data_IF_211847345039
#
_entry.id   IF_211847345039
#
_cell.length_a   1.000
_cell.length_b   1.000
_cell.length_c   1.000
_cell.angle_alpha   90.00
_cell.angle_beta   90.00
_cell.angle_gamma   90.00
#
_symmetry.space_group_name_H-M   'P 1'
#
loop_
_entity.id
_entity.type
_entity.pdbx_description
1 polymer ?
#
# COMPACT_ATOMS: atom_id res chain seq x y z
N UNK A 1 9.87 -10.35 30.81
CA UNK A 1 9.01 -9.94 29.29
C UNK A 1 10.58 -9.42 28.25
N UNK A 2 10.37 -10.14 27.13
CA UNK A 2 11.01 -9.05 26.24
C UNK A 2 11.03 -7.79 25.96
N UNK A 3 11.70 -6.67 25.96
CA UNK A 3 11.47 -5.66 25.42
C UNK A 3 10.91 -5.59 23.89
N UNK A 4 9.83 -4.50 23.83
CA UNK A 4 9.27 -4.13 21.99
C UNK A 4 10.54 -3.33 21.24
N UNK A 5 10.91 -4.11 20.35
CA UNK A 5 11.59 -3.55 19.19
C UNK A 5 10.96 -2.37 18.93
N UNK A 6 10.61 -1.37 18.80
CA UNK A 6 10.19 -0.29 18.09
C UNK A 6 11.00 -0.13 16.55
N UNK A 7 10.31 -0.73 15.64
CA UNK A 7 10.77 -0.68 14.63
C UNK A 7 10.43 0.66 14.27
N UNK A 8 11.68 1.12 14.18
CA UNK A 8 11.57 2.98 13.30
C UNK A 8 11.40 2.96 12.05
N UNK A 9 10.66 2.90 11.68
CA UNK A 9 10.59 3.87 10.17
C UNK A 9 11.57 4.62 10.13
N UNK A 10 12.08 4.06 8.92
CA UNK A 10 12.96 5.29 8.55
C UNK A 10 12.47 6.32 7.48
N UNK A 11 13.09 7.40 8.50
CA UNK A 11 13.32 9.21 7.76
C UNK A 11 13.02 9.01 6.38
N UNK A 12 12.09 9.69 5.53
CA UNK A 12 11.74 10.52 4.10
C UNK A 12 13.33 10.76 3.27
N UNK A 13 13.95 11.16 4.41
CA UNK A 13 15.33 11.43 4.20
C UNK A 13 15.89 10.40 3.57
N UNK A 14 16.00 9.54 5.00
CA UNK A 14 16.99 7.80 4.24
C UNK A 14 16.20 6.99 3.37
N UNK A 15 14.73 7.12 2.95
CA UNK A 15 14.18 6.72 1.82
C UNK A 15 14.75 6.94 0.73
N UNK A 16 14.67 8.44 0.74
CA UNK A 16 14.84 9.25 -0.67
C UNK A 16 16.69 8.74 -0.93
N UNK A 17 17.55 9.00 -0.18
CA UNK A 17 18.35 8.66 -0.29
C UNK A 17 19.27 7.14 -0.88
N UNK A 18 18.26 5.72 -0.33
CA UNK A 18 18.12 4.93 -0.93
C UNK A 18 17.89 4.65 -2.29
N UNK A 19 16.40 5.37 -2.60
CA UNK A 19 16.00 5.03 -3.94
C UNK A 19 16.90 5.60 -5.17
N UNK A 20 17.78 6.93 -5.00
CA UNK A 20 18.25 7.45 -5.24
C UNK A 20 19.87 6.44 -5.91
N UNK A 21 20.29 5.69 -5.15
CA UNK A 21 21.09 4.57 -5.17
C UNK A 21 20.58 3.63 -6.19
N UNK A 22 19.80 3.40 -6.33
CA UNK A 22 19.04 1.96 -7.04
C UNK A 22 18.16 2.74 -8.62
N UNK A 23 19.59 2.71 -9.71
CA UNK A 23 18.55 3.69 -10.60
C UNK A 23 17.64 3.02 -11.01
N UNK A 24 16.75 2.00 -11.10
CA UNK A 24 15.50 1.54 -11.51
C UNK A 24 14.43 1.93 -10.24
N UNK A 25 14.97 2.01 -9.34
CA UNK A 25 13.66 2.86 -8.32
C UNK A 25 13.44 4.37 -8.71
N UNK A 26 14.52 4.78 -9.00
CA UNK A 26 14.64 6.03 -9.28
C UNK A 26 13.83 6.51 -10.61
N UNK A 27 14.04 5.59 -11.46
CA UNK A 27 13.50 5.92 -12.99
C UNK A 27 11.98 5.27 -12.34
N UNK A 28 11.54 4.49 -11.69
CA UNK A 28 9.76 4.12 -11.19
C UNK A 28 9.45 5.46 -10.67
N UNK A 29 10.11 6.19 -10.13
CA UNK A 29 9.81 7.66 -9.35
C UNK A 29 9.67 8.74 -10.38
N UNK A 30 10.75 8.89 -11.61
CA UNK A 30 10.92 9.71 -12.22
C UNK A 30 10.85 10.08 -13.52
N UNK A 31 10.34 8.71 -14.14
CA UNK A 31 10.15 8.77 -15.55
C UNK A 31 8.77 7.58 -15.77
N UNK A 32 8.94 7.11 -15.34
CA UNK A 32 7.62 5.69 -15.69
C UNK A 32 6.59 6.47 -15.52
N UNK A 33 5.60 6.01 -16.73
CA UNK A 33 4.23 7.01 -17.15
C UNK A 33 3.12 5.65 -16.84
N UNK A 34 3.78 4.51 -17.55
CA UNK A 34 2.74 3.62 -17.87
C UNK A 34 2.89 1.94 -16.56
N UNK A 35 1.95 1.09 -17.13
CA UNK A 35 1.48 0.07 -16.23
C UNK A 35 2.52 -1.19 -17.38
N UNK A 36 3.05 -0.35 -18.56
CA UNK A 36 4.29 -1.22 -19.18
C UNK A 36 5.63 -1.10 -18.55
N UNK A 37 6.42 0.10 -18.12
CA UNK A 37 7.11 0.65 -17.62
C UNK A 37 7.26 -0.05 -16.27
N UNK A 38 6.34 0.02 -15.52
CA UNK A 38 6.29 -0.98 -14.01
C UNK A 38 6.20 -1.96 -13.92
N UNK A 39 6.02 -2.80 -15.02
CA UNK A 39 6.16 -4.35 -15.23
C UNK A 39 7.59 -5.25 -15.86
N UNK A 40 8.07 -4.18 -16.68
CA UNK A 40 9.34 -4.49 -17.12
C UNK A 40 10.51 -3.92 -16.06
N UNK A 41 10.21 -2.79 -14.67
CA UNK A 41 11.06 -2.51 -13.79
C UNK A 41 10.82 -3.81 -12.46
N UNK A 42 9.61 -4.20 -12.63
CA UNK A 42 8.94 -5.42 -11.60
C UNK A 42 9.48 -6.23 -11.38
N UNK A 43 9.45 -7.10 -13.06
CA UNK A 43 10.44 -8.14 -13.48
C UNK A 43 11.73 -8.31 -13.14
N UNK A 44 12.27 -6.63 -13.21
CA UNK A 44 13.74 -6.92 -12.96
C UNK A 44 14.01 -6.83 -11.94
N UNK A 45 13.50 -6.12 -10.81
CA UNK A 45 13.27 -6.36 -9.15
C UNK A 45 13.25 -7.68 -8.93
N UNK A 46 12.29 -8.81 -9.34
CA UNK A 46 12.01 -10.02 -9.22
C UNK A 46 13.42 -10.70 -9.52
N UNK A 47 14.02 -10.47 -10.54
CA UNK A 47 15.13 -11.22 -11.65
C UNK A 47 16.50 -10.50 -10.58
N UNK A 48 16.81 -9.72 -9.74
CA UNK A 48 17.62 -9.16 -8.87
C UNK A 48 17.57 -9.46 -7.83
N UNK A 49 16.24 -9.98 -7.06
CA UNK A 49 16.23 -10.10 -5.43
C UNK A 49 15.63 -9.33 -4.85
N UNK A 50 16.14 -8.20 -5.36
CA UNK A 50 15.34 -7.06 -4.87
C UNK A 50 14.07 -6.48 -4.62
N UNK A 51 12.96 -7.42 -5.36
CA UNK A 51 12.07 -7.04 -4.56
C UNK A 51 11.54 -7.50 -3.31
N UNK A 52 12.36 -8.38 -2.44
CA UNK A 52 12.23 -8.60 -1.37
C UNK A 52 12.18 -7.43 0.00
N UNK A 53 13.18 -6.45 -1.02
CA UNK A 53 13.44 -5.14 0.09
C UNK A 53 11.87 -4.47 -0.25
N UNK A 54 11.35 -3.97 1.52
CA UNK A 54 10.04 -3.50 1.35
C UNK A 54 9.65 -2.17 0.94
N UNK A 55 10.99 -1.48 0.76
CA UNK A 55 10.88 0.45 0.17
C UNK A 55 10.56 -0.32 -1.59
N UNK A 56 11.28 -0.90 -1.86
CA UNK A 56 11.37 -1.43 -3.70
C UNK A 56 9.86 -1.95 -3.83
N UNK A 57 9.38 -2.91 -3.37
CA UNK A 57 7.99 -3.30 -3.29
C UNK A 57 6.81 -2.47 -3.26
N UNK A 58 7.19 -2.10 -2.38
CA UNK A 58 6.12 -0.90 -2.18
C UNK A 58 6.26 0.60 -2.95
N UNK A 59 7.19 0.75 -3.93
CA UNK A 59 7.12 1.37 -4.94
C UNK A 59 6.30 0.97 -6.26
N UNK A 60 6.22 -0.11 -6.45
CA UNK A 60 6.01 -0.95 -7.33
C UNK A 60 4.37 -0.86 -7.51
N UNK A 61 4.25 -1.29 -6.19
CA UNK A 61 3.22 -0.82 -5.68
C UNK A 61 2.51 -0.04 -5.45
N UNK A 62 2.91 1.02 -5.16
CA UNK A 62 2.26 2.61 -5.16
C UNK A 62 1.84 2.99 -6.63
N UNK A 63 2.82 2.75 -7.54
CA UNK A 63 2.19 3.18 -8.80
C UNK A 63 1.31 2.02 -9.47
N UNK A 64 1.30 1.01 -9.23
CA UNK A 64 0.17 -0.04 -9.74
C UNK A 64 -1.12 0.45 -9.02
N UNK A 65 -1.53 1.10 -8.02
CA UNK A 65 -2.77 1.09 -7.18
C UNK A 65 -2.81 2.13 -7.42
N UNK A 66 -3.01 3.39 -8.44
CA UNK A 66 -3.41 4.66 -8.84
C UNK A 66 -4.54 4.04 -9.76
N UNK A 67 -5.19 4.91 -10.02
CA UNK A 67 -6.28 5.42 -10.49
C UNK A 67 -6.25 5.11 -11.82
N UNK A 68 -7.19 4.37 -13.05
CA UNK A 68 -6.88 4.27 -14.33
C UNK A 68 -6.96 6.21 -14.85
N UNK A 69 -6.01 6.11 -16.05
CA UNK A 69 -5.35 4.99 -16.97
C UNK A 69 -4.29 4.60 -16.62
N UNK A 70 -3.40 5.25 -15.65
CA UNK A 70 -1.63 4.75 -15.21
C UNK A 70 -2.00 3.78 -14.46
N UNK A 71 -2.39 3.14 -14.13
CA UNK A 71 -2.45 2.10 -12.76
C UNK A 71 -3.55 1.10 -13.04
N UNK A 72 -2.96 -0.19 -12.35
CA UNK A 72 -4.39 -1.19 -12.31
C UNK A 72 -4.08 -1.89 -11.06
N UNK A 73 -5.16 -1.82 -10.13
CA UNK A 73 -4.97 -2.43 -9.05
C UNK A 73 -5.50 -4.02 -9.03
N UNK A 74 -5.60 -4.32 -9.53
CA UNK A 74 -5.69 -6.05 -9.98
C UNK A 74 -4.15 -6.54 -9.89
N UNK A 75 -3.07 -6.05 -11.12
CA UNK A 75 -1.91 -6.09 -10.64
C UNK A 75 -1.11 -5.34 -9.21
N UNK A 76 -1.74 -4.13 -8.78
CA UNK A 76 -1.33 -3.82 -7.43
C UNK A 76 -1.41 -4.94 -6.29
N UNK A 77 -2.90 -5.96 -6.13
CA UNK A 77 -3.13 -6.73 -5.08
C UNK A 77 -1.76 -7.98 -5.85
N UNK A 78 -2.06 -8.45 -6.67
CA UNK A 78 -0.44 -9.62 -7.12
C UNK A 78 0.02 -8.97 -6.39
N UNK A 79 0.97 -7.11 -6.39
CA UNK A 79 1.78 -7.06 -6.14
C UNK A 79 2.07 -7.17 -4.49
N UNK A 80 1.14 -6.33 -3.61
CA UNK A 80 0.91 -6.46 -2.11
C UNK A 80 0.39 -8.08 -1.45
N UNK A 81 0.46 -8.92 -2.25
CA UNK A 81 -0.04 -10.08 -1.61
C UNK A 81 1.58 -11.17 -1.62
N UNK A 82 2.01 -10.26 -2.20
CA UNK A 82 3.75 -11.15 -2.50
C UNK A 82 4.62 -10.61 -1.41
N UNK A 83 4.21 -9.35 -0.76
CA UNK A 83 4.89 -8.57 0.43
C UNK A 83 5.11 -9.11 2.00
N UNK A 84 5.85 -10.16 2.11
CA UNK A 84 6.12 -10.56 3.31
C UNK A 84 6.18 -9.68 4.47
N UNK A 85 5.88 -9.26 5.50
CA UNK A 85 5.07 -8.16 6.71
C UNK A 85 4.91 -6.93 5.67
N UNK A 86 4.05 -6.50 5.15
CA UNK A 86 3.59 -5.25 4.76
C UNK A 86 4.05 -4.00 5.77
N UNK A 87 4.84 -3.04 5.44
CA UNK A 87 4.38 -1.93 6.26
C UNK A 87 3.19 -0.94 5.94
N UNK A 88 3.16 -0.30 7.08
CA UNK A 88 1.71 0.88 7.34
C UNK A 88 1.56 1.57 5.77
N UNK A 89 2.81 1.88 5.16
CA UNK A 89 2.88 2.53 3.99
C UNK A 89 1.89 1.39 2.85
N UNK A 90 2.70 -0.10 2.69
CA UNK A 90 1.88 -0.67 1.24
C UNK A 90 0.28 -0.92 1.81
N UNK A 91 -0.02 -1.04 3.48
CA UNK A 91 -1.24 -1.35 3.64
C UNK A 91 -2.39 -0.32 3.61
N UNK A 92 -2.19 1.30 3.68
CA UNK A 92 -2.50 2.34 3.25
C UNK A 92 -2.72 2.46 1.74
N UNK A 93 -1.72 2.31 0.65
CA UNK A 93 -1.43 2.45 -0.75
C UNK A 93 -2.77 1.19 -1.45
N UNK A 94 -2.33 0.35 -0.97
CA UNK A 94 -3.66 -0.96 -1.34
C UNK A 94 -5.19 -0.38 -0.67
N UNK A 95 -5.31 -0.35 0.23
CA UNK A 95 -6.76 0.14 0.55
C UNK A 95 -7.30 1.63 0.40
N UNK A 96 -6.42 2.06 -0.16
CA UNK A 96 -6.81 3.90 -1.03
C UNK A 96 -6.96 3.22 -2.33
N UNK A 97 -6.40 2.41 -2.98
CA UNK A 97 -6.14 2.23 -4.30
C UNK A 97 -8.03 1.48 -4.42
N UNK A 98 -8.13 0.04 -3.47
CA UNK A 98 -9.53 -0.40 -3.60
C UNK A 98 -10.79 0.55 -3.63
N UNK A 99 -10.59 1.89 -2.26
CA UNK A 99 -11.75 2.76 -1.87
C UNK A 99 -11.83 3.74 -3.07
N UNK A 100 -10.98 4.02 -3.81
CA UNK A 100 -11.05 4.45 -5.42
C UNK A 100 -11.37 3.89 -6.66
N UNK A 101 -11.60 2.14 -6.42
CA UNK A 101 -11.63 1.76 -7.56
C UNK A 101 -13.03 1.43 -8.03
N UNK A 102 -13.24 0.08 -8.84
CA UNK A 102 -15.13 -0.36 -8.96
C UNK A 102 -15.30 -0.86 -8.16
N UNK A 103 -14.32 -1.58 -6.87
CA UNK A 103 -14.77 -2.45 -6.20
C UNK A 103 -14.28 -2.67 -4.44
N UNK A 104 -14.49 -1.34 -3.73
CA UNK A 104 -14.70 -0.74 -2.81
C UNK A 104 -14.46 -2.05 -1.78
N UNK A 105 -15.42 -2.45 -2.08
CA UNK A 105 -15.26 -3.62 -1.01
C UNK A 105 -14.01 -4.54 -0.20
N UNK A 106 -12.96 -4.56 -1.10
CA UNK A 106 -11.87 -5.05 -1.00
C UNK A 106 -10.63 -3.91 -0.07
N UNK A 107 -11.22 -2.93 -0.09
CA UNK A 107 -10.22 -2.31 1.00
C UNK A 107 -11.05 -2.32 2.39
N UNK A 108 -12.39 -2.51 2.22
CA UNK A 108 -12.99 -3.10 3.38
C UNK A 108 -12.33 -4.33 4.15
N UNK A 109 -12.42 -5.58 3.41
CA UNK A 109 -11.39 -6.83 3.64
C UNK A 109 -10.22 -6.21 3.94
N UNK A 110 -9.11 -5.62 2.81
CA UNK A 110 -8.08 -5.41 3.21
C UNK A 110 -8.02 -5.27 5.11
N UNK A 111 -9.14 -3.72 5.42
CA UNK A 111 -8.83 -3.11 6.46
C UNK A 111 -9.06 -4.15 7.96
N UNK A 112 -9.60 -4.88 7.26
CA UNK A 112 -10.09 -6.04 8.88
C UNK A 112 -8.93 -7.56 8.45
N UNK A 113 -8.56 -7.36 7.98
CA UNK A 113 -7.03 -8.49 7.65
C UNK A 113 -5.93 -7.82 8.56
N UNK A 114 -5.62 -6.45 7.46
CA UNK A 114 -4.75 -5.54 8.39
C UNK A 114 -5.08 -5.49 10.27
N UNK A 115 -5.90 -4.83 10.63
CA UNK A 115 -6.56 -5.64 12.04
C UNK A 115 -6.34 -6.93 12.42
N UNK A 116 -6.03 -7.93 11.76
CA UNK A 116 -5.50 -9.31 12.46
C UNK A 116 -4.17 -9.70 12.36
N UNK A 117 -3.37 -8.19 12.20
CA UNK A 117 -2.32 -8.28 12.34
C UNK A 117 -1.59 -7.75 13.40
N UNK A 118 -0.49 -8.43 13.94
CA UNK A 118 0.21 -7.94 15.09
C UNK A 118 0.87 -6.83 15.13
N UNK A 119 1.66 -6.56 13.98
CA UNK A 119 2.29 -5.84 13.66
C UNK A 119 2.13 -4.39 12.99
N UNK A 120 1.23 -4.01 12.58
CA UNK A 120 0.63 -2.70 12.00
C UNK A 120 -0.44 -2.31 12.26
N UNK A 121 -1.23 -1.54 12.84
CA UNK A 121 -2.29 -0.76 13.30
C UNK A 121 -2.50 0.25 12.54
N UNK A 122 -3.72 0.00 11.78
CA UNK A 122 -4.61 1.34 11.16
C UNK A 122 -3.83 2.60 11.46
N UNK A 123 -3.36 3.84 11.29
CA UNK A 123 -3.68 5.36 11.12
C UNK A 123 -4.10 6.12 10.71
N UNK A 124 -3.91 7.46 10.79
CA UNK A 124 -4.67 8.30 9.98
C UNK A 124 -4.87 8.25 9.00
N UNK A 125 -4.19 7.82 8.05
CA UNK A 125 -4.25 7.49 6.71
C UNK A 125 -5.23 6.31 6.12
N UNK A 126 -5.55 5.36 6.90
CA UNK A 126 -6.07 4.03 6.94
C UNK A 126 -7.79 4.54 6.70
N UNK A 127 -8.24 5.25 8.05
CA UNK A 127 -9.69 5.65 8.23
C UNK A 127 -10.21 6.08 7.03
N UNK A 128 -9.53 7.19 6.38
CA UNK A 128 -10.33 7.79 5.47
C UNK A 128 -10.44 7.04 4.17
N UNK A 129 -9.99 6.32 3.87
CA UNK A 129 -9.74 5.28 2.59
C UNK A 129 -10.94 4.23 3.08
N UNK A 130 -10.44 3.68 3.88
CA UNK A 130 -12.18 2.96 4.75
C UNK A 130 -13.51 3.64 4.48
N UNK A 131 -13.56 4.52 5.61
CA UNK A 131 -14.89 5.54 5.42
C UNK A 131 -15.17 5.78 3.74
N UNK A 132 -14.49 6.16 3.14
CA UNK A 132 -14.45 5.98 1.23
C UNK A 132 -15.07 4.95 1.08
N UNK A 133 -14.45 3.70 1.51
CA UNK A 133 -15.19 2.31 0.85
C UNK A 133 -16.58 2.04 1.14
N UNK A 134 -16.59 2.16 2.48
CA UNK A 134 -17.72 2.14 3.64
C UNK A 134 -19.18 2.69 2.36
N UNK A 135 -18.88 4.20 2.57
CA UNK A 135 -19.61 4.86 1.78
C UNK A 135 -19.94 4.83 -0.18
N UNK A 136 -19.14 4.28 -0.43
CA UNK A 136 -19.04 3.96 -2.08
C UNK A 136 -19.76 2.65 -1.99
N UNK A 137 -19.39 1.29 -1.17
CA UNK A 137 -20.44 0.25 -1.00
C UNK A 137 -21.36 0.41 -0.62
N UNK A 138 -22.17 1.25 -0.32
CA UNK A 138 -23.85 1.78 0.05
C UNK A 138 -24.03 1.31 1.99
N UNK A 139 -22.53 0.82 2.48
CA UNK A 139 -22.45 0.78 4.13
C UNK A 139 -22.57 1.54 5.06
N UNK A 140 -22.89 2.68 4.65
CA UNK A 140 -22.39 4.08 5.54
C UNK A 140 -22.96 3.86 6.76
N UNK A 141 -23.44 2.79 7.24
CA UNK A 141 -24.49 3.08 8.45
C UNK A 141 -23.26 1.78 9.48
N UNK A 142 -22.31 1.01 9.07
CA UNK A 142 -20.93 0.06 9.50
C UNK A 142 -20.16 0.83 9.36
N UNK A 143 -19.84 2.40 8.60
CA UNK A 143 -18.53 2.98 8.19
C UNK A 143 -19.08 3.88 9.81
N UNK A 144 -20.21 4.40 10.01
CA UNK A 144 -20.69 5.15 11.23
C UNK A 144 -20.02 4.58 12.07
N UNK A 145 -20.64 2.92 12.78
CA UNK A 145 -20.08 2.22 13.52
C UNK A 145 -19.34 1.89 14.16
N UNK A 146 -18.20 1.80 12.53
CA UNK A 146 -16.39 2.57 13.13
C UNK A 146 -15.66 3.32 13.60
N UNK A 147 -16.70 4.34 13.35
CA UNK A 147 -16.33 5.86 13.54
C UNK A 147 -16.22 6.14 15.25
N UNK A 148 -17.48 5.70 15.58
CA UNK A 148 -17.98 5.81 16.76
C UNK A 148 -16.75 4.85 17.61
N UNK A 149 -16.38 3.41 17.32
CA UNK A 149 -15.33 3.29 17.91
C UNK A 149 -13.48 3.83 17.95
N UNK A 150 -13.55 5.02 16.92
CA UNK A 150 -12.36 5.62 16.71
C UNK A 150 -12.47 6.48 17.74
N UNK A 151 -12.98 7.12 17.65
CA UNK A 151 -13.26 8.56 18.17
C UNK A 151 -13.27 8.22 20.26
N UNK A 152 -14.51 7.52 20.38
CA UNK A 152 -14.10 6.79 21.45
C UNK A 152 -13.45 6.31 22.38
#
# INVERSE_FOLDING_TARGET
MPPSVCSSNPSSTSISKFISKQPYLHMLETKCSTMTDVKKIHAHLIKSGLIKDKIAASRVLAFSAKSPPNGDINYANLVFTRIENPNLFSWNTIIRGFSESSTPQYAIHLFIEMLNTLEVQPFLLTYPSVFKAYARHGLAKDGAQLHGRIIN
#
